data_IF_278887788029
#
_entry.id   IF_278887788029
#
_cell.length_a   1.000
_cell.length_b   1.000
_cell.length_c   1.000
_cell.angle_alpha   90.00
_cell.angle_beta   90.00
_cell.angle_gamma   90.00
#
_symmetry.space_group_name_H-M   'P 1'
#
loop_
_entity.id
_entity.type
_entity.pdbx_description
1 polymer ?
#
# COMPACT_ATOMS: atom_id res chain seq x y z
N UNK A 1 16.83 7.12 6.89
CA UNK A 1 15.90 5.64 7.20
C UNK A 1 15.62 5.67 5.74
N UNK A 2 15.36 4.32 4.84
CA UNK A 2 14.45 4.24 3.71
C UNK A 2 13.34 4.32 4.43
N UNK A 3 12.05 4.61 3.47
CA UNK A 3 11.02 4.95 3.87
C UNK A 3 10.71 3.32 3.39
N UNK A 4 9.94 2.47 4.45
CA UNK A 4 9.37 1.59 4.50
C UNK A 4 7.89 1.38 3.22
N UNK A 5 7.63 0.44 2.35
CA UNK A 5 6.95 0.63 1.65
C UNK A 5 5.51 0.34 2.10
N UNK A 6 3.83 0.69 1.78
CA UNK A 6 3.11 0.79 2.32
C UNK A 6 1.62 0.54 0.45
N UNK A 7 1.79 -1.20 0.62
CA UNK A 7 0.54 -1.71 -0.78
C UNK A 7 -0.73 -1.26 0.02
N UNK A 8 -1.28 -0.23 -0.55
CA UNK A 8 -3.20 -0.17 -0.29
C UNK A 8 -3.91 -1.09 -1.52
N UNK A 9 -4.36 -1.98 -1.12
CA UNK A 9 -5.69 -2.01 -1.49
C UNK A 9 -6.51 -1.73 -2.06
N UNK A 10 -7.08 -1.39 -3.72
CA UNK A 10 -8.03 -0.70 -3.91
C UNK A 10 -9.03 -1.66 -4.81
N UNK A 11 -9.90 -1.33 -5.09
CA UNK A 11 -10.83 -1.93 -6.11
C UNK A 11 -11.74 -3.19 -5.54
N UNK A 12 -12.42 -3.98 -6.26
CA UNK A 12 -13.79 -4.26 -5.77
C UNK A 12 -13.11 -6.25 -5.56
N UNK A 13 -12.28 -6.43 -6.04
CA UNK A 13 -11.93 -8.02 -6.35
C UNK A 13 -10.80 -8.41 -4.52
N UNK A 14 -10.77 -7.44 -4.10
CA UNK A 14 -11.25 -7.45 -2.65
C UNK A 14 -12.12 -8.58 -1.78
N UNK A 15 -11.53 -8.97 -0.93
CA UNK A 15 -13.00 -9.36 0.14
C UNK A 15 -13.57 -8.35 0.68
N UNK A 16 -14.97 -8.14 0.98
CA UNK A 16 -16.48 -6.87 1.26
C UNK A 16 -15.48 -6.59 2.47
N UNK A 17 -15.89 -5.21 3.36
CA UNK A 17 -15.42 -4.64 4.18
C UNK A 17 -15.47 -4.93 5.68
N UNK A 18 -15.76 -5.97 5.74
CA UNK A 18 -16.27 -6.80 6.88
C UNK A 18 -15.43 -8.05 7.09
N UNK A 19 -14.51 -8.86 5.96
CA UNK A 19 -13.32 -9.82 6.12
C UNK A 19 -12.04 -9.66 5.94
N UNK A 20 -11.50 -8.31 5.31
CA UNK A 20 -10.30 -8.58 4.45
C UNK A 20 -9.20 -8.85 5.58
N UNK A 21 -9.11 -8.01 6.56
CA UNK A 21 -8.02 -7.80 7.37
C UNK A 21 -7.67 -9.27 8.06
N UNK A 22 -9.10 -9.81 8.31
CA UNK A 22 -9.16 -11.27 9.23
C UNK A 22 -8.59 -12.25 8.38
N UNK A 23 -9.19 -12.24 6.73
CA UNK A 23 -8.76 -12.81 5.70
C UNK A 23 -7.14 -13.03 5.82
N UNK A 24 -6.50 -11.52 5.59
CA UNK A 24 -5.43 -11.74 5.44
C UNK A 24 -4.22 -11.89 6.68
N UNK A 25 -5.08 -12.00 7.50
CA UNK A 25 -4.26 -12.45 9.05
C UNK A 25 -4.23 -13.76 9.46
N UNK A 26 -5.37 -14.67 8.63
CA UNK A 26 -5.34 -16.38 8.63
C UNK A 26 -3.95 -16.63 7.74
N UNK A 27 -3.80 -15.72 6.53
CA UNK A 27 -2.19 -16.28 5.62
C UNK A 27 -1.11 -15.13 6.29
N UNK A 28 -0.49 -14.88 7.67
CA UNK A 28 0.26 -14.32 8.01
C UNK A 28 1.75 -14.76 7.74
N UNK A 29 1.60 -16.28 7.44
CA UNK A 29 2.81 -16.39 7.14
C UNK A 29 3.32 -16.71 5.46
N UNK A 30 2.38 -16.70 4.86
CA UNK A 30 2.69 -15.78 3.41
C UNK A 30 3.02 -14.67 3.60
N UNK A 31 2.61 -13.84 4.28
CA UNK A 31 2.88 -12.29 4.67
C UNK A 31 4.63 -11.83 4.92
N UNK A 32 4.93 -13.07 6.25
CA UNK A 32 5.45 -12.92 7.07
C UNK A 32 7.52 -13.44 5.87
N UNK A 33 6.94 -14.50 4.82
CA UNK A 33 8.05 -14.81 3.97
C UNK A 33 8.23 -13.54 3.09
N UNK A 34 7.41 -12.74 2.48
CA UNK A 34 7.74 -11.41 1.86
C UNK A 34 8.11 -10.38 2.91
N UNK A 35 8.56 -10.28 4.31
CA UNK A 35 8.22 -9.12 5.34
C UNK A 35 7.57 -8.15 5.20
N UNK A 36 6.37 -8.65 4.65
CA UNK A 36 4.68 -7.70 4.62
C UNK A 36 4.24 -8.03 6.04
N UNK A 37 3.84 -7.30 6.65
CA UNK A 37 2.93 -6.95 7.80
C UNK A 37 1.44 -6.19 7.66
N UNK A 38 0.35 -6.43 8.60
CA UNK A 38 -0.84 -6.01 8.42
C UNK A 38 -0.43 -5.39 9.94
N UNK A 39 -1.27 -3.76 9.38
CA UNK A 39 -1.38 -2.81 10.87
C UNK A 39 -2.34 -3.47 11.60
N UNK A 40 -2.13 -3.29 13.49
CA UNK A 40 -3.02 -3.44 14.39
C UNK A 40 -3.86 -2.81 14.56
N UNK A 41 -5.29 -3.56 13.41
CA UNK A 41 -6.12 -3.00 13.58
C UNK A 41 -7.30 -3.67 13.42
N UNK A 42 -8.38 -3.82 13.75
CA UNK A 42 -9.85 -4.89 13.23
C UNK A 42 -10.33 -4.06 12.01
N UNK A 43 -11.09 -5.27 11.63
CA UNK A 43 -11.65 -5.21 10.70
C UNK A 43 -12.37 -3.73 10.84
N UNK A 44 -13.19 -3.30 11.54
CA UNK A 44 -14.22 -2.50 12.06
C UNK A 44 -13.31 -0.92 12.30
N UNK A 45 -11.92 -0.88 12.38
CA UNK A 45 -11.35 -0.04 12.58
C UNK A 45 -11.17 0.40 10.90
N UNK A 46 -10.84 -0.69 10.00
CA UNK A 46 -11.02 -0.47 8.58
C UNK A 46 -11.88 0.30 8.01
N UNK A 47 -13.35 -0.41 8.15
CA UNK A 47 -14.68 -0.07 7.85
C UNK A 47 -14.41 1.54 8.03
N UNK A 48 -14.25 1.77 9.11
CA UNK A 48 -14.31 3.36 9.74
C UNK A 48 -13.86 4.07 8.35
N UNK A 49 -12.66 3.73 8.72
CA UNK A 49 -11.49 4.67 8.04
C UNK A 49 -11.95 5.15 6.45
N UNK A 50 -12.88 3.83 5.91
CA UNK A 50 -13.51 4.10 4.86
C UNK A 50 -14.54 4.75 4.88
N UNK A 51 -15.13 4.63 5.73
CA UNK A 51 -16.35 5.81 5.67
C UNK A 51 -16.04 6.89 6.42
N UNK A 52 -14.79 7.39 6.79
CA UNK A 52 -14.32 8.88 7.01
C UNK A 52 -13.91 9.38 5.66
N UNK A 53 -12.90 8.25 5.39
CA UNK A 53 -12.10 9.05 4.01
C UNK A 53 -13.35 9.52 2.87
N UNK A 54 -14.28 8.83 2.54
CA UNK A 54 -15.09 8.82 1.61
C UNK A 54 -16.66 9.80 2.48
N UNK A 55 -16.53 10.26 3.85
CA UNK A 55 -17.29 11.04 4.01
C UNK A 55 -18.48 10.53 4.11
N UNK A 56 -19.03 9.54 4.55
CA UNK A 56 -20.26 8.12 4.05
C UNK A 56 -21.07 7.92 5.10
N UNK A 57 -20.47 8.63 6.13
CA UNK A 57 -21.32 8.17 7.86
C UNK A 57 -22.46 8.46 7.67
N UNK A 58 -23.09 9.67 7.40
CA UNK A 58 -24.46 9.59 7.73
C UNK A 58 -25.67 8.29 6.15
N UNK A 59 -24.56 8.59 5.23
CA UNK A 59 -25.60 6.99 4.52
C UNK A 59 -25.26 5.66 5.23
N UNK A 60 -24.31 5.57 6.12
CA UNK A 60 -24.12 4.19 6.56
C UNK A 60 -24.68 3.97 7.84
N UNK A 61 -25.18 5.34 8.45
CA UNK A 61 -25.78 5.24 9.71
C UNK A 61 -25.56 5.74 11.03
N UNK A 62 -23.59 6.08 10.71
CA UNK A 62 -23.37 6.61 11.24
C UNK A 62 -23.15 8.13 12.06
N UNK A 63 -22.82 8.66 12.85
CA UNK A 63 -22.49 10.00 13.42
C UNK A 63 -21.14 10.04 13.12
N UNK A 64 -20.38 11.22 12.81
CA UNK A 64 -19.55 11.96 12.33
C UNK A 64 -18.51 10.97 13.88
N UNK A 65 -18.52 11.79 14.76
CA UNK A 65 -17.80 11.02 16.30
C UNK A 65 -17.72 9.35 15.96
N UNK A 66 -18.31 8.72 15.29
CA UNK A 66 -18.03 7.29 15.03
C UNK A 66 -17.00 6.97 14.29
N UNK A 67 -17.06 8.28 13.41
CA UNK A 67 -16.06 7.68 12.49
C UNK A 67 -14.44 8.25 12.43
N UNK A 68 -14.32 9.31 12.95
CA UNK A 68 -13.68 10.75 12.72
C UNK A 68 -12.59 10.40 13.25
N UNK A 69 -10.81 10.53 12.59
CA UNK A 69 -10.10 9.78 13.27
C UNK A 69 -9.39 8.49 13.05
N UNK A 70 -10.62 7.65 12.38
CA UNK A 70 -10.27 6.47 12.27
C UNK A 70 -9.27 6.09 11.26
N UNK A 71 -9.15 6.76 10.33
CA UNK A 71 -7.60 6.71 9.05
C UNK A 71 -6.60 7.35 10.06
N UNK A 72 -6.34 8.15 10.75
CA UNK A 72 -5.53 8.31 11.57
C UNK A 72 -4.80 7.58 12.39
N UNK A 73 -5.72 7.00 12.75
CA UNK A 73 -5.23 5.80 13.81
C UNK A 73 -5.05 4.13 12.99
N UNK A 74 -5.77 3.94 11.77
CA UNK A 74 -5.43 3.19 10.66
C UNK A 74 -3.90 3.31 10.46
N UNK A 75 -3.04 4.47 9.81
CA UNK A 75 -1.71 5.17 9.66
C UNK A 75 -0.79 4.91 10.97
N UNK A 76 -1.07 5.24 11.83
CA UNK A 76 -0.07 5.20 13.47
C UNK A 76 -0.13 3.76 13.16
N UNK A 77 -1.44 2.89 13.26
CA UNK A 77 -0.60 1.31 13.54
C UNK A 77 0.17 0.79 12.70
N UNK A 78 -0.12 0.78 11.27
CA UNK A 78 0.85 0.71 9.99
C UNK A 78 1.99 1.26 10.26
N UNK A 79 2.20 2.63 10.65
CA UNK A 79 3.59 3.10 11.40
C UNK A 79 4.57 2.13 12.35
N UNK A 80 3.51 1.88 13.34
CA UNK A 80 4.39 1.01 14.46
C UNK A 80 4.66 0.03 14.04
N UNK A 81 4.06 -0.76 13.04
CA UNK A 81 4.98 -1.98 12.06
C UNK A 81 6.74 -1.57 12.05
N UNK A 82 6.87 -0.61 11.78
CA UNK A 82 8.47 -0.31 11.29
C UNK A 82 9.08 -1.64 10.26
N UNK A 83 8.13 -1.49 9.51
CA UNK A 83 7.99 -2.33 8.12
C UNK A 83 7.62 -2.21 7.28
N UNK A 84 7.57 -2.77 6.00
CA UNK A 84 6.35 -2.83 5.29
C UNK A 84 5.22 -3.32 5.15
N UNK A 85 3.95 -2.76 4.95
CA UNK A 85 2.65 -2.55 5.56
C UNK A 85 1.84 -3.33 3.88
N UNK A 86 0.63 -3.95 4.26
CA UNK A 86 -0.46 -4.43 3.49
C UNK A 86 -1.52 -4.06 3.94
N UNK A 87 -2.67 -3.60 3.45
CA UNK A 87 -3.73 -2.87 4.17
C UNK A 87 -4.56 -2.36 2.91
N UNK A 88 -6.12 -2.75 2.99
CA UNK A 88 -6.85 -2.00 1.71
C UNK A 88 -8.54 -1.75 2.47
N UNK A 89 -8.89 -1.38 1.36
CA UNK A 89 -10.52 -1.71 1.99
C UNK A 89 -11.26 -1.14 1.09
N UNK A 90 -12.52 -1.55 0.10
CA UNK A 90 -13.38 -1.86 -1.01
C UNK A 90 -14.07 -0.62 -1.34
N UNK A 91 -14.14 0.02 -0.25
CA UNK A 91 -14.61 1.24 -0.70
C UNK A 91 -13.89 2.79 -0.90
N UNK A 92 -12.29 1.94 -0.91
CA UNK A 92 -11.93 3.15 -1.46
C UNK A 92 -11.86 3.14 -3.08
N UNK A 93 -12.30 2.14 -3.74
CA UNK A 93 -12.79 1.82 -5.25
C UNK A 93 -13.44 3.40 -5.76
N UNK A 94 -13.89 4.15 -4.80
CA UNK A 94 -15.25 5.14 -4.76
C UNK A 94 -14.28 6.36 -4.36
N UNK A 95 -13.56 6.46 -4.03
CA UNK A 95 -12.61 7.88 -3.88
C UNK A 95 -12.37 8.93 -4.66
N UNK A 96 -12.88 10.21 -4.20
CA UNK A 96 -12.56 11.23 -5.32
C UNK A 96 -11.22 11.95 -5.18
N UNK A 97 -10.59 12.42 -5.75
CA UNK A 97 -9.20 13.00 -6.05
C UNK A 97 -9.09 13.89 -4.73
N UNK A 98 -9.97 14.99 -4.45
CA UNK A 98 -9.80 14.77 -2.75
C UNK A 98 -9.48 14.01 -1.89
N UNK A 99 -10.12 12.92 -1.68
CA UNK A 99 -10.28 11.88 -0.81
C UNK A 99 -8.65 11.11 -0.86
N UNK A 100 -8.63 10.47 -2.44
CA UNK A 100 -7.10 10.53 -2.80
C UNK A 100 -6.23 10.87 -1.72
N UNK A 101 -6.01 12.12 -2.35
CA UNK A 101 -5.04 13.08 -1.71
C UNK A 101 -4.96 12.88 -0.22
N UNK A 102 -6.38 13.11 0.42
CA UNK A 102 -6.20 12.87 1.89
C UNK A 102 -5.71 11.61 2.44
N UNK A 103 -5.85 10.28 1.94
CA UNK A 103 -5.65 9.04 1.94
C UNK A 103 -4.21 8.80 2.10
N UNK A 104 -3.50 8.99 1.07
CA UNK A 104 -2.23 9.47 0.77
C UNK A 104 -1.10 10.35 1.37
N UNK A 105 -1.91 11.72 1.93
CA UNK A 105 -1.43 12.07 3.13
C UNK A 105 -1.22 11.46 4.67
N UNK A 106 -2.30 10.75 4.65
CA UNK A 106 -2.16 9.86 6.38
C UNK A 106 -0.82 9.09 5.82
N UNK A 107 -0.47 8.34 4.99
CA UNK A 107 0.38 7.57 4.34
C UNK A 107 2.27 8.65 4.07
N UNK A 108 2.28 9.52 4.05
CA UNK A 108 3.66 10.42 4.19
C UNK A 108 4.67 9.52 4.60
N UNK A 109 4.58 8.98 5.93
CA UNK A 109 5.84 8.20 6.24
C UNK A 109 6.29 7.05 5.52
N UNK A 110 5.47 6.41 4.23
CA UNK A 110 5.51 5.75 3.33
C UNK A 110 5.97 5.90 2.19
N UNK A 111 7.02 5.13 1.21
CA UNK A 111 6.37 4.96 -0.23
C UNK A 111 5.09 4.02 -0.48
N UNK A 112 4.09 4.43 -0.64
CA UNK A 112 2.75 4.24 -0.82
C UNK A 112 2.76 3.85 -2.36
N UNK A 113 2.43 2.65 -2.47
CA UNK A 113 1.74 1.51 -3.96
C UNK A 113 0.26 1.90 -3.67
N UNK A 114 -0.31 1.80 -4.54
CA UNK A 114 -1.67 1.20 -4.62
C UNK A 114 -1.91 0.17 -5.70
N UNK A 115 -2.39 -0.62 -5.32
CA UNK A 115 -2.96 -1.61 -5.77
C UNK A 115 -4.28 -2.33 -6.22
N UNK A 116 -4.81 -1.89 -7.50
CA UNK A 116 -5.91 -1.58 -8.05
C UNK A 116 -6.39 -3.55 -8.25
N UNK A 117 -7.37 -4.02 -7.68
CA UNK A 117 -7.43 -5.01 -8.33
C UNK A 117 -8.91 -5.04 -8.85
N UNK A 118 -8.91 -5.77 -9.62
CA UNK A 118 -10.49 -5.92 -10.38
C UNK A 118 -10.72 -7.42 -11.21
N UNK A 119 -12.02 -8.08 -11.73
CA UNK A 119 -11.60 -8.77 -12.52
C UNK A 119 -11.42 -8.80 -13.86
N UNK A 120 -10.86 -9.75 -14.92
CA UNK A 120 -10.22 -9.60 -15.82
C UNK A 120 -11.52 -8.71 -17.09
N UNK A 121 -11.57 -8.02 -17.91
CA UNK A 121 -12.40 -7.86 -18.53
C UNK A 121 -13.36 -6.55 -17.87
N UNK A 122 -13.34 -6.33 -16.56
CA UNK A 122 -13.89 -5.25 -16.05
C UNK A 122 -14.10 -4.05 -17.20
N UNK A 123 -15.49 -3.91 -17.62
CA UNK A 123 -15.80 -2.48 -18.12
C UNK A 123 -15.45 -1.20 -17.12
N UNK A 124 -15.14 -0.19 -17.87
CA UNK A 124 -14.65 1.20 -16.96
C UNK A 124 -13.22 1.43 -16.24
N UNK A 125 -12.29 -0.17 -16.41
CA UNK A 125 -10.97 -0.07 -14.93
C UNK A 125 -10.56 1.20 -15.98
N UNK A 126 -10.55 1.81 -16.63
CA UNK A 126 -9.45 3.27 -17.00
C UNK A 126 -10.14 4.17 -16.10
N UNK A 127 -11.39 4.31 -15.97
CA UNK A 127 -12.15 5.51 -15.05
C UNK A 127 -11.45 5.05 -13.31
N UNK A 128 -11.44 3.88 -12.98
CA UNK A 128 -11.00 2.94 -11.53
C UNK A 128 -9.57 4.01 -11.72
N UNK A 129 -8.88 3.47 -12.65
CA UNK A 129 -7.34 3.78 -12.67
C UNK A 129 -6.58 5.26 -12.52
N UNK A 130 -7.97 6.00 -13.42
CA UNK A 130 -7.56 7.33 -13.89
C UNK A 130 -7.05 8.13 -12.49
N UNK A 131 -7.94 8.42 -11.83
CA UNK A 131 -7.27 9.24 -10.53
C UNK A 131 -6.84 8.75 -9.64
N UNK A 132 -5.70 7.72 -9.67
CA UNK A 132 -4.88 6.91 -9.13
C UNK A 132 -3.76 7.68 -9.57
N UNK A 133 -3.46 7.16 -11.55
CA UNK A 133 -2.21 8.15 -11.88
C UNK A 133 -1.94 9.23 -11.99
N UNK A 134 -3.14 10.11 -11.26
CA UNK A 134 -2.49 11.96 -10.86
C UNK A 134 -1.74 11.79 -9.48
N UNK A 135 -2.51 10.89 -8.60
CA UNK A 135 -1.92 10.85 -7.55
C UNK A 135 -0.81 10.05 -6.70
N UNK A 136 -0.20 9.11 -7.88
CA UNK A 136 0.98 8.28 -7.34
C UNK A 136 1.51 8.15 -8.77
N UNK A 137 2.76 7.88 -8.46
CA UNK A 137 3.70 8.11 -9.64
C UNK A 137 3.79 6.06 -10.29
N UNK A 138 3.39 6.09 -11.71
CA UNK A 138 3.55 4.94 -12.33
C UNK A 138 3.79 3.58 -11.74
N UNK A 139 5.30 4.06 -11.20
CA UNK A 139 6.14 2.91 -10.53
C UNK A 139 5.40 2.17 -9.36
N UNK A 140 4.45 3.48 -8.59
CA UNK A 140 3.51 2.59 -7.59
C UNK A 140 2.23 2.39 -8.09
N UNK A 141 2.02 2.25 -9.15
CA UNK A 141 0.43 2.06 -9.50
C UNK A 141 0.30 0.81 -9.68
N UNK A 142 -0.17 -0.11 -9.49
CA UNK A 142 -0.37 -1.65 -9.88
C UNK A 142 -1.67 -2.02 -10.19
N UNK A 143 -2.30 -2.22 -11.22
CA UNK A 143 -3.23 -3.00 -11.65
C UNK A 143 -3.05 -4.36 -11.71
N UNK A 144 -4.09 -5.27 -10.77
CA UNK A 144 -3.70 -6.66 -10.71
C UNK A 144 -5.06 -7.16 -10.93
N UNK A 145 -5.39 -7.15 -12.57
CA UNK A 145 -6.58 -8.33 -12.95
C UNK A 145 -6.90 -9.84 -12.42
N UNK A 146 -7.91 -10.16 -12.25
CA UNK A 146 -8.38 -11.58 -11.67
C UNK A 146 -8.97 -12.56 -12.69
N UNK A 147 -8.81 -13.84 -12.86
CA UNK A 147 -9.63 -14.75 -13.54
C UNK A 147 -10.65 -14.75 -12.98
N UNK A 148 -11.37 -15.76 -13.78
CA UNK A 148 -12.57 -16.46 -13.06
C UNK A 148 -12.07 -17.72 -12.09
N UNK A 149 -12.39 -17.66 -10.94
CA UNK A 149 -11.39 -18.81 -10.19
C UNK A 149 -10.81 -18.36 -9.74
N UNK A 150 -9.61 -17.49 -9.48
CA UNK A 150 -9.11 -16.36 -9.05
C UNK A 150 -9.27 -16.02 -7.52
N UNK A 151 -8.92 -16.66 -6.15
CA UNK A 151 -9.25 -16.33 -5.04
C UNK A 151 -8.23 -15.19 -4.48
N UNK A 152 -8.59 -14.42 -3.40
CA UNK A 152 -7.48 -14.05 -2.19
C UNK A 152 -6.00 -14.82 -2.10
N UNK A 153 -5.48 -15.89 -2.60
CA UNK A 153 -4.33 -16.54 -1.79
C UNK A 153 -3.85 -16.19 -3.36
N UNK A 154 -4.47 -16.75 -4.59
CA UNK A 154 -4.02 -16.14 -5.61
C UNK A 154 -3.13 -14.15 -5.63
N UNK A 155 -4.49 -13.50 -5.32
CA UNK A 155 -3.99 -12.14 -5.32
C UNK A 155 -2.78 -11.88 -4.47
N UNK A 156 -2.54 -12.68 -3.34
CA UNK A 156 -1.54 -12.24 -2.13
C UNK A 156 -0.55 -13.05 -3.03
N UNK A 157 0.01 -13.90 -3.83
CA UNK A 157 1.09 -14.44 -4.35
C UNK A 157 1.40 -13.44 -5.03
N UNK A 158 0.28 -12.85 -6.19
CA UNK A 158 0.91 -11.80 -7.11
C UNK A 158 1.62 -10.37 -6.07
N UNK A 159 0.79 -9.91 -4.60
CA UNK A 159 1.07 -9.19 -4.07
C UNK A 159 2.65 -9.27 -3.54
N UNK A 160 2.73 -10.36 -2.91
CA UNK A 160 3.79 -11.31 -2.66
C UNK A 160 5.09 -10.69 -3.78
N UNK A 161 4.51 -11.36 -4.93
CA UNK A 161 6.07 -10.98 -5.61
C UNK A 161 6.23 -9.51 -6.08
N UNK A 162 5.18 -8.67 -6.55
CA UNK A 162 5.50 -7.55 -5.88
C UNK A 162 5.99 -6.77 -5.12
N UNK A 163 5.64 -6.98 -3.87
CA UNK A 163 6.97 -6.62 -2.60
C UNK A 163 8.14 -7.10 -2.57
N UNK A 164 8.70 -8.34 -3.33
CA UNK A 164 9.67 -9.30 -3.58
C UNK A 164 10.68 -7.93 -4.59
N UNK A 165 9.80 -7.79 -5.72
CA UNK A 165 10.45 -6.94 -6.26
C UNK A 165 10.84 -5.84 -6.35
N UNK A 166 9.88 -5.00 -5.63
CA UNK A 166 9.96 -3.58 -5.37
C UNK A 166 11.24 -3.05 -4.61
N UNK A 167 11.27 -4.58 -3.09
CA UNK A 167 12.58 -4.74 -2.46
C UNK A 167 14.05 -4.91 -2.92
N UNK A 168 14.08 -5.78 -4.19
CA UNK A 168 15.19 -5.86 -5.07
C UNK A 168 15.59 -4.76 -5.76
N UNK A 169 14.58 -4.33 -6.19
CA UNK A 169 14.91 -2.46 -6.75
C UNK A 169 15.28 -1.63 -6.24
N UNK A 170 15.04 -1.85 -5.24
CA UNK A 170 15.93 -0.89 -3.43
C UNK A 170 16.78 -1.40 -3.44
N UNK A 171 17.62 -2.59 -2.74
CA UNK A 171 18.46 -3.03 -2.53
C UNK A 171 19.69 -2.91 -3.92
N UNK A 172 18.97 -3.05 -5.41
CA UNK A 172 20.09 -2.91 -6.35
C UNK A 172 20.73 -1.12 -6.26
N UNK A 173 19.68 -0.56 -6.27
CA UNK A 173 19.88 1.14 -6.34
C UNK A 173 20.82 0.98 -5.20
N UNK A 174 21.05 0.83 -3.73
CA UNK A 174 21.36 1.29 -2.48
C UNK A 174 22.63 0.25 -2.89
N UNK A 175 23.18 -1.21 -3.66
CA UNK A 175 24.49 -1.66 -4.24
C UNK A 175 25.37 -0.82 -4.88
N UNK A 176 24.37 -0.11 -6.25
CA UNK A 176 25.31 0.94 -6.70
C UNK A 176 25.43 2.22 -6.24
N UNK A 177 24.60 2.82 -5.47
CA UNK A 177 25.39 3.89 -4.66
C UNK A 177 26.41 3.80 -3.63
N UNK A 178 26.52 2.68 -3.30
CA UNK A 178 27.58 2.28 -1.97
C UNK A 178 29.27 2.05 -3.00
N UNK A 179 28.47 1.29 -4.02
CA UNK A 179 29.70 1.18 -4.60
C UNK A 179 30.13 2.53 -5.58
N UNK A 180 29.49 3.44 -6.13
CA UNK A 180 30.04 4.69 -6.07
C UNK A 180 30.87 5.79 -5.00
N UNK A 181 30.16 5.22 -3.66
CA UNK A 181 30.89 6.09 -2.72
C UNK A 181 31.94 5.57 -2.52
N UNK A 182 31.99 4.03 -2.48
CA UNK A 182 33.33 3.74 -2.43
C UNK A 182 34.42 3.88 -3.29
N UNK A 183 34.26 4.10 -4.31
CA UNK A 183 34.86 4.59 -5.45
C UNK A 183 35.54 6.24 -5.42
N UNK A 184 34.79 6.66 -5.11
CA UNK A 184 34.69 8.62 -4.35
C UNK A 184 35.85 8.45 -3.04
N UNK A 185 35.79 7.68 -2.04
CA UNK A 185 36.91 7.53 -0.76
C UNK A 185 37.88 7.31 -1.21
N UNK A 186 37.67 6.06 -1.85
CA UNK A 186 39.31 5.68 -2.91
C UNK A 186 39.89 6.86 -3.31
N UNK A 187 39.71 7.80 -4.34
CA UNK A 187 39.90 8.80 -4.99
C UNK A 187 40.87 9.91 -4.03
N UNK A 188 39.97 10.19 -3.04
CA UNK A 188 39.97 10.86 -1.99
C UNK A 188 41.01 10.78 -0.70
N UNK A 189 40.94 9.67 -0.67
CA UNK A 189 42.34 8.61 -0.32
C UNK A 189 43.76 8.64 -0.50
N UNK A 190 43.79 8.60 -2.17
CA UNK A 190 44.94 8.70 -2.93
C UNK A 190 44.94 10.15 -3.30
N UNK A 191 43.82 10.68 -3.31
CA UNK A 191 45.09 13.06 -3.12
C UNK A 191 45.65 12.92 -2.01
N UNK A 192 44.87 12.43 -0.81
CA UNK A 192 45.23 12.72 0.52
C UNK A 192 47.14 11.78 1.03
N UNK A 193 47.28 10.67 0.53
CA UNK A 193 48.37 10.04 0.32
C UNK A 193 49.69 11.23 -0.80
N UNK A 194 49.15 11.48 -1.63
CA UNK A 194 49.33 12.53 -2.89
C UNK A 194 50.36 13.72 -2.47
N UNK A 195 49.54 14.25 -1.08
CA UNK A 195 50.33 15.54 -0.75
C UNK A 195 50.67 15.05 0.51
#
# INVERSE_FOLDING_TARGET
>A
MSKHHAFVLVGPSIPADDELIDELARRSEVLDEAALSLPKVTQADLFRSGVELLRRHKADGLRRSDVEGSWARVCRKAEKRKGDVLFGNAAYVAAEPAQISLLLDGLAGFRTHVVITAPRGTEGIDELIEPWTQAVKASRLHVLTLEEGDDLDTLLARIVELARDTRTADLERRIVKLKQKRGELKDKLQQIRAS
#
